data_IF_216554297090
#
_entry.id   IF_216554297090
#
_cell.length_a   1.000
_cell.length_b   1.000
_cell.length_c   1.000
_cell.angle_alpha   90.00
_cell.angle_beta   90.00
_cell.angle_gamma   90.00
#
_symmetry.space_group_name_H-M   'P 1'
#
loop_
_entity.id
_entity.type
_entity.pdbx_description
1 polymer ?
#
# COMPACT_ATOMS: atom_id res chain seq x y z
N UNK A 1 -36.44 -42.68 24.33
CA UNK A 1 -34.89 -42.34 24.31
C UNK A 1 -34.09 -41.79 23.15
N UNK A 2 -34.37 -42.71 21.89
CA UNK A 2 -33.09 -41.96 20.37
C UNK A 2 -33.88 -40.91 20.25
N UNK A 3 -34.85 -40.57 19.57
CA UNK A 3 -35.21 -39.10 19.53
C UNK A 3 -35.58 -38.64 20.58
N UNK A 4 -34.73 -38.13 21.57
CA UNK A 4 -34.47 -36.77 22.14
C UNK A 4 -32.72 -36.25 21.86
N UNK A 5 -32.35 -37.19 21.71
CA UNK A 5 -30.97 -37.02 21.18
C UNK A 5 -30.76 -36.43 20.06
N UNK A 6 -31.70 -36.68 19.07
CA UNK A 6 -31.78 -36.04 17.43
C UNK A 6 -32.04 -34.34 17.38
N UNK A 7 -32.78 -33.88 18.83
CA UNK A 7 -33.68 -32.55 19.15
C UNK A 7 -32.24 -31.77 19.95
N UNK A 8 -31.75 -32.34 20.89
CA UNK A 8 -30.23 -31.78 21.10
C UNK A 8 -29.56 -31.45 20.52
N UNK A 9 -28.84 -32.19 19.19
CA UNK A 9 -28.18 -31.96 18.36
C UNK A 9 -28.31 -31.31 16.96
N UNK A 10 -29.56 -30.79 17.10
CA UNK A 10 -29.94 -29.82 16.07
C UNK A 10 -30.16 -28.41 17.17
N UNK A 11 -30.41 -28.49 17.96
CA UNK A 11 -30.15 -27.17 18.90
C UNK A 11 -28.66 -26.47 19.09
N UNK A 12 -27.74 -27.53 19.02
CA UNK A 12 -26.60 -27.36 19.39
C UNK A 12 -25.79 -26.98 18.14
N UNK A 13 -26.15 -27.42 16.87
CA UNK A 13 -25.62 -26.64 15.52
C UNK A 13 -26.13 -24.96 15.28
N UNK A 14 -26.91 -24.63 16.14
CA UNK A 14 -27.49 -23.20 15.99
C UNK A 14 -27.00 -22.26 17.13
N UNK A 15 -25.94 -22.52 17.23
CA UNK A 15 -25.00 -21.06 17.85
C UNK A 15 -24.68 -20.59 16.84
N UNK A 16 -25.50 -19.41 16.73
CA UNK A 16 -25.64 -18.29 16.30
C UNK A 16 -24.08 -17.66 15.87
N UNK A 17 -23.36 -17.17 15.11
CA UNK A 17 -22.46 -16.42 15.16
C UNK A 17 -23.52 -15.32 14.91
N UNK A 18 -23.68 -14.05 16.26
CA UNK A 18 -24.10 -13.03 15.91
C UNK A 18 -22.69 -12.18 15.14
N UNK A 19 -22.56 -11.49 14.34
CA UNK A 19 -21.52 -10.91 13.78
C UNK A 19 -22.04 -9.65 14.38
N UNK A 20 -21.42 -9.44 16.28
CA UNK A 20 -21.42 -8.16 16.74
C UNK A 20 -20.93 -7.03 15.04
N UNK A 21 -21.80 -6.21 14.36
CA UNK A 21 -21.46 -5.12 13.91
C UNK A 21 -21.25 -4.17 14.63
N UNK A 22 -19.63 -3.70 14.23
CA UNK A 22 -19.73 -2.46 14.94
C UNK A 22 -20.71 -1.52 15.03
N UNK A 23 -21.03 -0.46 16.05
CA UNK A 23 -21.25 0.31 16.45
C UNK A 23 -21.28 1.79 15.84
N UNK A 24 -21.64 2.57 14.70
CA UNK A 24 -21.00 3.79 14.20
C UNK A 24 -21.42 4.63 14.91
N UNK A 25 -20.36 5.83 15.63
CA UNK A 25 -20.34 6.66 16.32
C UNK A 25 -21.31 7.70 16.03
N UNK A 26 -21.93 8.67 17.09
CA UNK A 26 -22.27 9.78 16.84
C UNK A 26 -21.14 11.00 16.27
N UNK A 27 -21.71 11.13 15.08
CA UNK A 27 -21.55 12.48 14.90
C UNK A 27 -21.24 13.66 15.33
N UNK A 28 -20.09 14.54 15.87
CA UNK A 28 -20.24 15.46 16.52
C UNK A 28 -19.41 16.73 15.90
N UNK A 29 -18.94 16.59 14.54
CA UNK A 29 -18.45 17.63 13.89
C UNK A 29 -17.88 16.86 12.75
N UNK A 30 -16.64 18.06 11.72
CA UNK A 30 -16.19 17.72 11.08
C UNK A 30 -15.37 16.40 11.64
N UNK A 31 -14.52 16.60 12.99
CA UNK A 31 -13.41 16.01 13.39
C UNK A 31 -14.26 15.21 14.20
N UNK A 32 -13.72 13.70 13.94
CA UNK A 32 -14.41 12.97 15.16
C UNK A 32 -13.03 11.84 15.61
N UNK A 33 -12.25 12.28 16.81
CA UNK A 33 -11.13 11.27 16.92
C UNK A 33 -11.02 10.61 18.08
N UNK A 34 -12.01 9.29 17.69
CA UNK A 34 -12.44 7.88 18.66
C UNK A 34 -10.66 7.35 19.01
N UNK A 35 -10.19 7.51 17.81
CA UNK A 35 -8.15 6.71 18.41
C UNK A 35 -7.05 7.52 18.54
N UNK A 36 -7.89 8.73 19.57
CA UNK A 36 -6.79 9.73 19.39
C UNK A 36 -5.29 10.13 18.95
N UNK A 37 -5.46 10.10 17.48
CA UNK A 37 -4.54 10.34 16.74
C UNK A 37 -3.77 12.11 16.59
N UNK A 38 -4.68 13.04 17.10
CA UNK A 38 -4.75 14.69 16.77
C UNK A 38 -4.70 15.10 18.30
N UNK A 39 -3.69 15.99 18.55
CA UNK A 39 -4.30 16.97 19.53
C UNK A 39 -5.10 17.85 20.02
N UNK A 40 -5.71 17.82 20.83
CA UNK A 40 -6.78 18.91 21.10
C UNK A 40 -6.73 20.43 20.48
N UNK A 41 -5.25 20.39 20.30
CA UNK A 41 -4.90 22.02 19.42
C UNK A 41 -4.96 21.93 18.29
N UNK A 42 -5.40 20.73 17.13
CA UNK A 42 -4.87 20.33 16.01
C UNK A 42 -6.40 19.95 16.02
N UNK A 43 -6.98 19.60 16.51
CA UNK A 43 -8.79 19.11 16.32
C UNK A 43 -9.81 20.56 16.66
N UNK A 44 -9.25 21.27 16.83
CA UNK A 44 -9.98 22.78 16.88
C UNK A 44 -9.67 23.58 15.66
N UNK A 45 -8.03 23.16 15.29
CA UNK A 45 -7.60 24.00 13.92
C UNK A 45 -8.11 23.10 12.58
N UNK A 46 -8.60 22.29 12.22
CA UNK A 46 -9.11 21.30 11.35
C UNK A 46 -10.65 21.30 11.47
N UNK A 47 -11.12 21.39 12.22
CA UNK A 47 -12.86 21.46 12.69
C UNK A 47 -12.77 23.26 12.03
N UNK A 48 -12.05 24.13 12.57
CA UNK A 48 -12.21 25.54 11.82
C UNK A 48 -11.99 25.64 10.47
N UNK A 49 -11.23 24.57 10.04
CA UNK A 49 -10.82 24.83 8.62
C UNK A 49 -11.84 24.48 7.34
N UNK A 50 -12.62 23.11 8.26
CA UNK A 50 -13.20 22.40 7.50
C UNK A 50 -14.72 23.03 7.54
N UNK A 51 -15.00 23.56 8.77
CA UNK A 51 -15.92 24.58 8.93
C UNK A 51 -16.18 25.95 7.53
N UNK A 52 -15.38 26.05 7.46
CA UNK A 52 -14.69 27.30 6.72
C UNK A 52 -14.98 27.34 5.46
N UNK A 53 -14.62 25.84 5.07
CA UNK A 53 -15.17 25.16 3.79
C UNK A 53 -16.12 24.78 3.48
N UNK A 54 -16.75 23.80 3.88
CA UNK A 54 -18.47 24.11 4.04
C UNK A 54 -19.41 25.41 4.21
N UNK A 55 -19.45 26.32 4.90
CA UNK A 55 -19.66 27.52 4.77
C UNK A 55 -19.40 28.32 3.81
N UNK A 56 -18.26 28.42 2.77
CA UNK A 56 -18.23 28.90 1.30
C UNK A 56 -18.46 27.92 0.26
N UNK A 57 -18.32 26.81 0.18
CA UNK A 57 -18.34 25.57 -0.83
C UNK A 57 -19.92 25.01 -0.63
N UNK A 58 -20.69 24.81 0.38
CA UNK A 58 -21.35 23.80 0.91
C UNK A 58 -21.08 22.32 0.66
N UNK A 59 -19.74 22.05 1.09
CA UNK A 59 -19.13 20.87 0.07
C UNK A 59 -18.72 19.93 1.71
N UNK A 60 -19.33 19.30 2.05
CA UNK A 60 -18.82 18.63 3.74
C UNK A 60 -17.75 17.56 3.88
N UNK A 61 -16.55 17.81 4.18
CA UNK A 61 -15.67 17.02 4.34
C UNK A 61 -15.60 16.30 5.85
N UNK A 62 -15.66 15.29 5.96
CA UNK A 62 -15.34 14.24 7.39
C UNK A 62 -14.36 13.63 7.61
N UNK A 63 -14.02 13.50 9.28
CA UNK A 63 -13.03 12.81 9.37
C UNK A 63 -13.53 11.96 10.30
N UNK A 64 -13.23 10.12 10.71
CA UNK A 64 -13.30 9.35 11.58
C UNK A 64 -12.11 8.74 11.77
N UNK A 65 -11.86 8.57 12.22
CA UNK A 65 -10.79 7.88 13.22
C UNK A 65 -11.35 6.89 14.46
N UNK A 66 -11.26 5.49 13.85
CA UNK A 66 -11.20 4.39 15.21
C UNK A 66 -10.40 3.55 15.50
N UNK A 67 -10.20 2.91 16.73
CA UNK A 67 -9.39 2.09 17.06
C UNK A 67 -8.98 0.93 16.45
N UNK A 68 -10.12 0.19 15.96
CA UNK A 68 -9.98 -1.09 14.96
C UNK A 68 -11.55 -1.12 14.45
N UNK A 69 -11.53 -1.82 13.09
CA UNK A 69 -12.65 -2.67 12.74
C UNK A 69 -13.29 -3.44 13.31
N UNK A 70 -12.82 -4.46 14.41
CA UNK A 70 -13.27 -5.26 15.48
C UNK A 70 -13.16 -6.59 14.34
N UNK A 71 -13.00 -7.07 12.91
CA UNK A 71 -12.89 -7.84 12.38
C UNK A 71 -13.90 -7.54 10.64
N UNK A 72 -14.17 -6.49 10.90
CA UNK A 72 -14.85 -5.95 9.10
C UNK A 72 -14.49 -5.88 8.72
N UNK A 73 -14.71 -5.77 7.53
CA UNK A 73 -14.74 -5.12 6.07
C UNK A 73 -14.52 -3.33 6.53
N UNK A 74 -13.28 -2.56 5.39
CA UNK A 74 -13.44 -1.58 5.57
C UNK A 74 -13.96 -0.42 4.92
N UNK A 75 -14.63 -1.22 3.61
CA UNK A 75 -15.60 -0.30 2.65
C UNK A 75 -17.10 -0.71 3.48
N UNK A 76 -17.69 -1.82 3.41
CA UNK A 76 -19.10 -1.95 4.19
C UNK A 76 -18.93 -0.89 5.33
N UNK A 77 -17.79 -1.34 6.30
CA UNK A 77 -17.88 -0.11 7.37
C UNK A 77 -18.12 1.14 7.16
N UNK A 78 -17.31 1.70 6.30
CA UNK A 78 -17.08 2.96 5.75
C UNK A 78 -18.48 3.79 5.26
N UNK A 79 -18.76 2.68 4.00
CA UNK A 79 -20.14 3.01 3.82
C UNK A 79 -21.68 3.17 4.46
N UNK A 80 -21.44 2.20 5.26
CA UNK A 80 -22.30 2.51 6.65
C UNK A 80 -22.01 3.39 7.44
N UNK A 81 -21.36 4.06 8.13
CA UNK A 81 -21.11 4.88 8.32
C UNK A 81 -21.76 6.39 7.59
N UNK A 82 -20.98 6.43 6.17
CA UNK A 82 -21.84 7.35 5.76
C UNK A 82 -22.95 7.38 5.42
N UNK A 83 -23.56 6.75 5.35
CA UNK A 83 -25.28 6.77 5.46
C UNK A 83 -25.50 6.46 6.73
N UNK A 84 -25.53 6.21 7.31
CA UNK A 84 -25.88 6.47 8.65
C UNK A 84 -25.66 7.80 8.96
N UNK A 85 -24.95 8.85 8.72
CA UNK A 85 -24.35 10.01 9.26
C UNK A 85 -25.28 11.00 7.92
N UNK A 86 -25.62 10.44 6.86
CA UNK A 86 -25.83 11.12 5.52
C UNK A 86 -25.35 12.48 5.09
N UNK A 87 -23.82 12.33 5.34
CA UNK A 87 -23.15 13.38 4.78
C UNK A 87 -23.50 14.00 3.61
N UNK A 88 -23.33 15.61 3.57
CA UNK A 88 -23.25 15.79 2.45
C UNK A 88 -24.77 16.65 2.17
N UNK A 89 -24.95 17.46 1.51
CA UNK A 89 -26.70 17.97 1.12
C UNK A 89 -27.48 17.14 0.10
N UNK A 90 -28.69 16.99 0.87
CA UNK A 90 -29.76 16.14 -0.17
C UNK A 90 -30.06 16.67 -0.99
N UNK A 91 -30.07 16.10 -2.18
CA UNK A 91 -30.38 15.77 -3.60
C UNK A 91 -28.55 16.36 -4.17
N UNK A 92 -27.72 16.68 -3.57
CA UNK A 92 -26.39 17.35 -3.77
C UNK A 92 -25.34 16.53 -3.76
N UNK A 93 -25.75 15.36 -2.59
CA UNK A 93 -24.81 14.18 -2.60
C UNK A 93 -23.32 14.83 -2.20
N UNK A 94 -22.71 15.71 -2.29
CA UNK A 94 -21.54 16.52 -1.64
C UNK A 94 -20.58 16.42 -0.44
N UNK A 95 -20.70 15.09 -0.04
CA UNK A 95 -20.35 14.54 1.07
C UNK A 95 -18.88 13.63 0.93
N UNK A 96 -17.67 14.13 1.76
CA UNK A 96 -16.69 13.33 1.95
C UNK A 96 -16.42 12.50 3.15
N UNK A 97 -16.26 11.42 3.28
CA UNK A 97 -15.79 10.42 4.62
C UNK A 97 -14.13 10.51 4.91
N UNK A 98 -13.12 10.59 5.23
CA UNK A 98 -11.98 10.02 5.62
C UNK A 98 -12.45 8.92 6.58
N UNK A 99 -12.02 8.23 6.75
CA UNK A 99 -12.07 6.95 8.07
C UNK A 99 -10.80 6.35 8.00
N UNK A 100 -10.37 6.55 9.00
CA UNK A 100 -8.80 5.69 9.44
C UNK A 100 -8.61 4.60 10.96
N UNK A 101 -8.56 3.49 10.44
CA UNK A 101 -8.64 2.49 11.52
C UNK A 101 -6.97 1.93 12.10
N UNK A 102 -6.85 2.81 13.06
CA UNK A 102 -5.63 2.85 13.58
C UNK A 102 -4.76 1.30 13.45
N UNK A 103 -5.50 0.51 14.45
CA UNK A 103 -4.70 -0.81 14.81
C UNK A 103 -5.00 -1.89 13.80
N UNK A 104 -6.28 -1.86 12.92
CA UNK A 104 -6.15 -2.26 11.57
C UNK A 104 -4.80 -1.85 10.62
N UNK A 105 -4.55 -0.38 10.94
CA UNK A 105 -3.67 0.10 9.93
C UNK A 105 -4.43 0.04 8.44
N UNK A 106 -5.31 0.80 8.69
CA UNK A 106 -6.07 0.79 7.15
C UNK A 106 -7.34 2.28 7.21
N UNK A 107 -7.01 2.62 5.86
CA UNK A 107 -7.78 3.90 5.44
C UNK A 107 -8.88 3.82 4.15
N UNK A 108 -9.91 4.80 4.66
CA UNK A 108 -10.71 4.40 3.03
C UNK A 108 -11.18 6.33 2.75
N UNK A 109 -11.04 6.81 2.01
CA UNK A 109 -12.39 7.73 1.78
C UNK A 109 -13.39 7.50 0.89
N UNK A 110 -14.50 7.98 1.34
CA UNK A 110 -15.98 7.65 0.73
C UNK A 110 -16.29 8.98 -0.01
N UNK A 111 -16.83 8.95 -0.99
CA UNK A 111 -17.18 10.05 -2.13
C UNK A 111 -18.93 9.98 -2.53
N UNK A 112 -19.24 10.84 -2.09
CA UNK A 112 -20.98 11.23 -2.17
C UNK A 112 -20.78 11.97 -3.99
N UNK A 113 -22.10 11.23 -4.42
CA UNK A 113 -22.09 11.66 -5.90
C UNK A 113 -22.14 12.85 -6.82
N UNK A 114 -22.05 13.48 -5.75
CA UNK A 114 -21.68 15.56 -6.40
C UNK A 114 -19.96 15.82 -6.35
N UNK A 115 -19.38 14.94 -5.53
CA UNK A 115 -18.18 15.11 -5.58
C UNK A 115 -17.47 14.18 -6.30
N UNK A 116 -17.80 13.22 -6.81
CA UNK A 116 -16.98 11.63 -7.20
C UNK A 116 -16.22 12.84 -8.87
N UNK A 117 -16.59 13.59 -9.26
CA UNK A 117 -16.16 13.97 -10.76
C UNK A 117 -14.62 14.72 -10.30
N UNK A 118 -14.65 15.25 -9.14
CA UNK A 118 -13.20 16.11 -8.38
C UNK A 118 -12.73 14.87 -7.88
N UNK A 119 -13.44 14.46 -6.94
CA UNK A 119 -12.67 13.90 -5.64
C UNK A 119 -12.73 12.28 -6.32
N UNK A 120 -12.31 12.11 -7.23
CA UNK A 120 -12.25 10.73 -8.41
C UNK A 120 -11.13 9.85 -7.59
N UNK A 121 -11.94 7.89 -7.78
CA UNK A 121 -10.69 7.47 -7.09
C UNK A 121 -9.32 7.54 -7.15
N UNK A 122 -8.90 8.42 -8.87
CA UNK A 122 -7.65 8.18 -8.62
C UNK A 122 -6.79 9.29 -7.88
N UNK A 123 -7.84 10.48 -7.63
CA UNK A 123 -6.89 11.77 -6.54
C UNK A 123 -7.35 11.02 -5.39
N UNK A 124 -8.46 9.99 -4.28
CA UNK A 124 -8.76 9.66 -3.54
C UNK A 124 -7.39 8.33 -3.21
N UNK A 125 -6.84 7.75 -4.22
CA UNK A 125 -5.47 7.13 -4.42
C UNK A 125 -4.25 7.55 -3.91
N UNK A 126 -4.37 8.64 -5.17
CA UNK A 126 -3.46 9.56 -4.66
C UNK A 126 -2.62 10.08 -3.15
N UNK A 127 -3.89 10.37 -2.47
CA UNK A 127 -4.06 11.63 -1.27
C UNK A 127 -3.71 10.08 -0.09
N UNK A 128 -4.67 9.18 -0.49
CA UNK A 128 -3.85 7.79 0.31
C UNK A 128 -2.53 7.01 0.22
N UNK A 129 -2.39 7.20 -1.00
CA UNK A 129 -0.81 6.52 -1.10
C UNK A 129 0.64 7.25 -1.03
N UNK A 130 -0.18 8.58 -1.51
CA UNK A 130 1.44 9.31 -1.39
C UNK A 130 1.41 10.91 -0.77
N UNK A 131 0.34 11.23 0.27
CA UNK A 131 0.39 11.95 1.37
C UNK A 131 0.28 11.60 2.56
N UNK A 132 -0.82 10.61 3.07
CA UNK A 132 -0.91 10.20 4.01
C UNK A 132 -0.03 9.03 4.74
N UNK A 133 -0.01 8.01 3.76
CA UNK A 133 0.66 6.55 3.46
C UNK A 133 1.82 6.95 4.65
N UNK A 134 2.77 8.26 3.70
CA UNK A 134 4.19 8.16 4.30
C UNK A 134 4.68 8.84 5.23
N UNK A 135 3.36 10.25 5.85
CA UNK A 135 3.31 10.27 6.79
C UNK A 135 3.48 9.20 8.20
N UNK A 136 2.34 8.61 7.85
CA UNK A 136 1.91 7.83 8.85
C UNK A 136 3.11 6.38 9.10
N UNK A 137 3.55 5.76 8.01
CA UNK A 137 5.20 5.51 8.05
C UNK A 137 6.08 5.77 8.86
N UNK A 138 6.20 6.92 9.16
CA UNK A 138 6.71 7.89 10.53
C UNK A 138 6.42 8.12 11.86
N UNK A 139 5.22 7.42 11.91
CA UNK A 139 4.34 8.00 12.89
C UNK A 139 3.85 9.38 13.16
N UNK A 140 3.82 10.35 11.78
CA UNK A 140 3.31 11.30 12.02
C UNK A 140 2.07 11.62 11.27
N UNK A 141 1.09 11.16 12.71
CA UNK A 141 -0.09 11.10 12.51
C UNK A 141 -1.19 12.45 12.05
N UNK A 142 -0.78 13.10 12.78
CA UNK A 142 -1.37 14.23 12.85
C UNK A 142 -1.73 15.40 11.71
N UNK A 143 0.00 15.36 11.22
CA UNK A 143 0.51 15.95 9.89
C UNK A 143 0.00 14.85 8.79
N UNK A 144 -0.20 14.00 8.83
CA UNK A 144 -1.28 13.03 7.77
C UNK A 144 -2.18 13.22 7.88
N UNK A 145 -2.77 13.51 8.61
CA UNK A 145 -4.36 13.44 8.77
C UNK A 145 -4.31 15.39 7.89
N UNK A 146 -3.49 16.25 8.38
CA UNK A 146 -3.54 17.75 8.26
C UNK A 146 -3.31 18.38 6.67
N UNK A 147 -2.39 17.38 6.09
CA UNK A 147 -1.86 17.23 4.76
C UNK A 147 -3.02 16.37 4.12
N UNK A 148 -3.75 15.50 4.22
CA UNK A 148 -4.67 14.52 3.69
C UNK A 148 -5.65 15.48 3.59
N UNK A 149 -6.26 15.94 4.54
CA UNK A 149 -7.23 17.42 4.35
C UNK A 149 -7.60 18.20 3.99
N UNK A 150 -6.04 19.00 3.83
CA UNK A 150 -5.99 19.61 2.55
C UNK A 150 -5.86 19.22 1.52
N UNK A 151 -5.37 18.23 1.39
CA UNK A 151 -5.29 17.61 -0.36
C UNK A 151 -6.62 17.21 -0.86
N UNK A 152 -7.84 17.09 0.34
CA UNK A 152 -9.09 16.66 0.04
C UNK A 152 -9.85 17.63 -0.44
N UNK A 153 -9.64 18.95 0.42
CA UNK A 153 -10.20 20.36 -0.22
C UNK A 153 -9.76 20.37 -1.65
N UNK A 154 -8.34 20.32 -1.84
CA UNK A 154 -7.85 20.50 -3.27
C UNK A 154 -8.38 19.67 -4.67
N UNK A 155 -8.61 18.70 -3.77
CA UNK A 155 -9.49 18.02 -4.81
C UNK A 155 -10.63 17.82 -5.19
N UNK A 156 -11.69 18.20 -3.87
CA UNK A 156 -13.01 19.22 -3.82
C UNK A 156 -13.25 19.98 -5.00
N UNK A 157 -12.17 21.06 -5.06
CA UNK A 157 -12.16 22.40 -5.53
C UNK A 157 -11.82 21.54 -6.96
N UNK A 158 -11.28 21.17 -7.48
CA UNK A 158 -10.99 20.22 -8.62
C UNK A 158 -9.11 20.64 -8.93
N UNK A 159 -8.74 21.23 -8.05
CA UNK A 159 -7.32 21.79 -8.62
C UNK A 159 -6.32 20.75 -8.22
N UNK A 160 -6.98 19.40 -7.78
CA UNK A 160 -5.49 18.59 -7.20
C UNK A 160 -5.17 17.29 -7.93
N UNK A 161 -5.78 17.75 -9.35
CA UNK A 161 -5.87 16.85 -10.60
C UNK A 161 -4.18 17.00 -11.61
N UNK A 162 -3.78 18.07 -11.45
CA UNK A 162 -1.93 18.51 -11.99
C UNK A 162 -1.08 18.14 -11.14
N UNK A 163 -1.39 17.77 -9.86
CA UNK A 163 -0.26 17.26 -9.10
C UNK A 163 -0.16 15.70 -9.32
N UNK A 164 -1.51 15.04 -9.37
CA UNK A 164 -1.92 13.80 -9.43
C UNK A 164 -0.91 13.02 -10.61
N UNK A 165 -1.05 14.00 -11.72
CA UNK A 165 -0.79 14.03 -12.76
C UNK A 165 1.03 13.85 -12.94
N UNK A 166 1.69 14.51 -12.44
CA UNK A 166 2.97 15.08 -11.71
C UNK A 166 3.74 13.81 -10.87
N UNK A 167 2.91 12.97 -9.96
CA UNK A 167 3.24 12.23 -8.98
C UNK A 167 3.60 11.03 -9.12
N UNK A 168 3.22 10.54 -10.27
CA UNK A 168 3.52 9.30 -11.20
C UNK A 168 4.75 8.75 -11.41
N UNK A 169 5.78 9.87 -11.44
CA UNK A 169 7.24 9.82 -11.87
C UNK A 169 7.86 9.58 -10.28
N UNK A 170 7.91 9.44 -9.83
CA UNK A 170 8.86 9.06 -8.51
C UNK A 170 8.46 7.27 -8.47
N UNK A 171 7.63 6.85 -8.28
CA UNK A 171 8.14 5.49 -8.46
C UNK A 171 8.25 4.98 -9.62
N UNK A 172 8.27 5.50 -10.51
CA UNK A 172 8.85 5.15 -11.69
C UNK A 172 10.11 5.54 -12.12
N UNK A 173 10.93 6.75 -11.35
CA UNK A 173 12.23 6.38 -10.96
C UNK A 173 12.72 5.55 -10.02
N UNK A 174 11.91 5.22 -9.08
CA UNK A 174 12.42 4.44 -7.93
C UNK A 174 12.71 2.65 -8.82
N UNK A 175 11.64 2.47 -9.57
CA UNK A 175 11.95 1.26 -10.73
C UNK A 175 12.64 1.45 -11.46
N UNK A 176 13.22 2.30 -11.92
CA UNK A 176 14.13 2.96 -13.11
C UNK A 176 15.67 2.77 -12.02
N UNK A 177 15.94 2.94 -11.21
CA UNK A 177 17.08 2.64 -10.53
C UNK A 177 17.73 1.14 -9.45
N UNK A 178 16.07 0.85 -9.18
CA UNK A 178 16.27 -0.65 -8.81
C UNK A 178 16.31 -1.30 -10.23
N UNK A 179 15.74 -1.62 -11.38
CA UNK A 179 16.04 -2.20 -12.72
C UNK A 179 17.65 -1.76 -13.03
N UNK A 180 18.09 -0.74 -12.84
CA UNK A 180 19.61 -0.35 -13.38
C UNK A 180 20.73 -1.06 -12.41
N UNK A 181 20.22 -1.21 -11.43
CA UNK A 181 21.21 -1.34 -10.22
C UNK A 181 21.42 -3.56 -10.07
N UNK A 182 20.02 -4.01 -10.55
CA UNK A 182 20.05 -5.30 -10.41
C UNK A 182 20.48 -5.69 -11.74
N UNK A 183 20.21 -4.98 -13.16
CA UNK A 183 21.17 -5.00 -14.24
C UNK A 183 22.87 -4.70 -13.89
N UNK A 184 23.27 -4.22 -13.21
CA UNK A 184 24.50 -3.97 -13.08
C UNK A 184 25.40 -5.12 -12.28
N UNK A 185 24.13 -5.55 -11.51
CA UNK A 185 24.76 -6.41 -10.49
C UNK A 185 24.60 -8.26 -11.51
N UNK A 186 23.89 -8.31 -12.14
CA UNK A 186 23.31 -9.57 -12.80
C UNK A 186 24.65 -9.32 -14.39
N UNK A 187 24.89 -8.03 -14.27
CA UNK A 187 25.64 -7.74 -16.11
C UNK A 187 26.46 -8.10 -15.23
N UNK A 188 27.64 -7.77 -13.75
CA UNK A 188 29.05 -8.45 -13.72
C UNK A 188 29.36 -9.91 -13.46
N UNK A 189 27.99 -10.59 -12.96
CA UNK A 189 28.33 -12.08 -12.67
C UNK A 189 28.47 -12.61 -14.24
N UNK A 190 27.46 -12.34 -15.01
CA UNK A 190 27.32 -12.42 -16.64
C UNK A 190 28.60 -12.49 -17.13
N UNK A 191 29.57 -11.49 -16.81
CA UNK A 191 30.58 -10.78 -17.43
C UNK A 191 31.90 -12.24 -16.87
N UNK A 192 31.72 -12.48 -15.45
CA UNK A 192 32.86 -13.19 -14.66
C UNK A 192 32.22 -14.61 -15.09
N UNK A 193 30.87 -15.13 -15.61
CA UNK A 193 30.41 -16.45 -16.69
C UNK A 193 31.12 -16.59 -17.51
N UNK A 194 31.12 -15.37 -18.52
CA UNK A 194 31.50 -15.34 -19.81
C UNK A 194 32.96 -15.35 -20.00
N UNK A 195 33.97 -15.29 -19.00
CA UNK A 195 35.32 -15.34 -18.78
C UNK A 195 35.80 -16.08 -17.98
N UNK A 196 34.97 -17.37 -17.49
CA UNK A 196 35.02 -18.47 -17.15
C UNK A 196 35.21 -19.22 -17.37
N UNK A 197 36.19 -20.15 -18.07
CA UNK A 197 36.78 -21.34 -18.53
C UNK A 197 36.10 -21.84 -18.27
N UNK A 198 35.84 -23.04 -19.05
CA UNK A 198 35.02 -24.49 -19.28
C UNK A 198 33.58 -24.83 -19.19
N UNK A 199 32.96 -25.73 -18.16
CA UNK A 199 31.74 -26.21 -17.85
C UNK A 199 31.36 -25.21 -16.66
N UNK A 200 31.80 -24.15 -15.99
CA UNK A 200 31.88 -23.70 -15.12
C UNK A 200 30.86 -22.29 -15.51
N UNK A 201 31.47 -21.83 -16.62
CA UNK A 201 31.04 -20.59 -17.51
C UNK A 201 29.39 -21.20 -18.37
N UNK A 202 29.14 -22.26 -17.98
CA UNK A 202 27.86 -22.79 -18.55
C UNK A 202 27.05 -23.10 -17.26
N UNK A 203 27.51 -23.28 -16.10
CA UNK A 203 26.37 -23.43 -15.24
C UNK A 203 26.12 -21.52 -15.06
N UNK A 204 26.79 -20.59 -14.84
CA UNK A 204 26.68 -19.24 -14.73
C UNK A 204 25.36 -19.35 -15.56
N UNK A 205 25.46 -19.93 -17.03
CA UNK A 205 24.58 -19.30 -18.05
C UNK A 205 23.21 -19.67 -17.56
N UNK A 206 23.12 -21.22 -17.54
CA UNK A 206 21.95 -21.34 -16.10
C UNK A 206 21.59 -20.89 -15.05
N UNK A 207 22.18 -20.47 -14.73
CA UNK A 207 22.10 -20.20 -13.23
C UNK A 207 21.16 -18.09 -13.22
N UNK A 208 22.14 -18.01 -14.11
CA UNK A 208 21.69 -16.37 -14.57
C UNK A 208 20.44 -16.59 -15.54
N UNK A 209 20.16 -16.87 -16.28
CA UNK A 209 18.91 -17.47 -17.17
C UNK A 209 17.36 -16.71 -15.89
N UNK A 210 17.17 -17.22 -14.53
CA UNK A 210 16.01 -17.19 -13.90
C UNK A 210 15.92 -15.37 -13.49
N UNK A 211 17.43 -15.04 -13.15
CA UNK A 211 17.30 -13.39 -13.06
C UNK A 211 17.43 -12.14 -13.77
N UNK A 212 17.37 -12.74 -15.24
CA UNK A 212 17.04 -12.18 -16.45
C UNK A 212 15.77 -12.27 -16.94
N UNK A 213 14.93 -13.74 -16.95
CA UNK A 213 13.67 -13.87 -17.18
C UNK A 213 12.57 -13.36 -16.08
N UNK A 214 12.90 -13.57 -14.86
CA UNK A 214 11.81 -13.05 -13.75
C UNK A 214 11.97 -11.45 -14.12
N UNK A 215 12.52 -10.51 -14.50
CA UNK A 215 12.74 -9.11 -14.90
C UNK A 215 12.05 -9.17 -15.63
N UNK A 216 12.30 -9.81 -16.76
CA UNK A 216 11.75 -9.66 -18.08
C UNK A 216 10.24 -9.89 -18.20
N UNK A 217 9.53 -11.05 -17.36
CA UNK A 217 8.30 -10.76 -17.36
C UNK A 217 7.58 -9.80 -16.51
N UNK A 218 7.85 -9.17 -15.24
CA UNK A 218 7.76 -8.17 -14.62
C UNK A 218 7.65 -6.78 -15.37
N UNK A 219 8.78 -6.59 -16.48
CA UNK A 219 8.60 -5.21 -16.85
C UNK A 219 7.83 -5.36 -18.65
N UNK A 220 7.23 -6.65 -18.64
CA UNK A 220 6.17 -6.92 -20.01
C UNK A 220 4.61 -5.95 -20.05
N UNK A 221 4.33 -5.07 -18.59
CA UNK A 221 3.31 -4.58 -18.51
C UNK A 221 3.44 -3.26 -18.69
N UNK A 222 2.34 -2.57 -19.53
CA UNK A 222 2.70 -1.20 -20.38
C UNK A 222 2.79 -1.51 -22.02
N UNK A 223 2.68 -2.72 -22.11
CA UNK A 223 2.87 -2.51 -23.79
C UNK A 223 4.28 -2.76 -24.84
N UNK A 224 4.74 -2.24 -23.75
CA UNK A 224 6.48 -2.02 -24.50
C UNK A 224 7.47 -3.03 -24.27
N UNK A 225 8.16 -4.19 -24.77
CA UNK A 225 8.43 -5.09 -24.61
C UNK A 225 9.73 -5.13 -24.25
N UNK A 226 10.24 -3.92 -23.40
CA UNK A 226 11.71 -3.75 -23.21
C UNK A 226 12.58 -4.99 -22.50
N UNK A 227 11.85 -5.69 -21.34
CA UNK A 227 12.51 -6.49 -20.15
C UNK A 227 12.81 -7.99 -21.41
N UNK A 228 11.87 -8.65 -22.28
CA UNK A 228 11.93 -9.39 -23.20
C UNK A 228 12.62 -9.16 -24.60
N UNK A 229 13.14 -8.31 -25.08
CA UNK A 229 14.47 -8.04 -25.68
C UNK A 229 15.72 -8.00 -25.02
N UNK A 230 15.84 -7.56 -23.89
CA UNK A 230 16.98 -7.59 -22.87
C UNK A 230 17.37 -9.37 -22.58
N UNK A 231 16.34 -10.02 -22.31
CA UNK A 231 15.80 -11.58 -22.30
C UNK A 231 16.70 -12.51 -23.17
N UNK A 232 15.98 -11.88 -24.83
CA UNK A 232 16.38 -12.60 -26.07
C UNK A 232 17.77 -12.15 -26.25
N UNK A 233 18.63 -10.91 -25.86
CA UNK A 233 20.14 -10.82 -26.31
C UNK A 233 21.12 -11.41 -25.21
N UNK A 234 20.39 -11.32 -24.00
CA UNK A 234 21.53 -12.59 -23.41
C UNK A 234 21.55 -13.68 -23.30
N UNK A 235 19.68 -14.35 -23.84
CA UNK A 235 20.02 -16.04 -24.25
C UNK A 235 20.35 -16.45 -25.57
N UNK A 236 20.44 -15.26 -26.41
CA UNK A 236 20.99 -15.49 -27.91
C UNK A 236 23.04 -15.28 -27.74
N UNK A 237 23.19 -13.89 -27.25
CA UNK A 237 24.12 -13.08 -27.56
C UNK A 237 25.46 -13.95 -26.26
N UNK A 238 24.89 -14.40 -25.18
CA UNK A 238 25.80 -14.86 -24.32
C UNK A 238 26.69 -16.19 -24.99
N UNK A 239 25.82 -17.44 -25.30
CA UNK A 239 26.94 -18.56 -26.42
C UNK A 239 27.23 -18.29 -27.40
N UNK A 240 26.99 -16.79 -27.76
CA UNK A 240 27.34 -16.67 -29.40
C UNK A 240 29.41 -15.80 -28.66
N UNK A 241 28.74 -14.81 -27.60
CA UNK A 241 30.23 -14.64 -27.29
C UNK A 241 31.52 -15.26 -26.50
N UNK A 242 30.59 -16.41 -25.67
CA UNK A 242 31.26 -17.44 -24.98
C UNK A 242 32.55 -18.15 -25.91
N UNK A 243 31.63 -18.37 -27.21
CA UNK A 243 32.36 -19.39 -28.29
C UNK A 243 33.22 -17.93 -28.86
N UNK A 244 33.03 -17.46 -28.86
CA UNK A 244 33.99 -16.47 -30.10
C UNK A 244 35.36 -15.37 -29.83
N UNK A 245 34.82 -15.06 -28.43
CA UNK A 245 36.08 -14.06 -27.15
C UNK A 245 36.92 -15.19 -26.64
N UNK A 246 36.88 -16.20 -26.99
CA UNK A 246 38.06 -17.34 -26.05
C UNK A 246 39.31 -16.82 -27.69
N UNK A 247 39.04 -16.86 -28.97
CA UNK A 247 39.91 -16.84 -29.83
C UNK A 247 40.33 -15.37 -30.56
N UNK A 248 39.74 -13.89 -29.29
CA UNK A 248 40.31 -12.99 -29.81
C UNK A 248 41.61 -13.07 -28.88
N UNK A 249 41.88 -11.42 -28.76
CA UNK A 249 43.39 -11.12 -28.40
C UNK A 249 43.62 -10.68 -27.20
N UNK A 250 41.64 -10.23 -26.98
CA UNK A 250 41.18 -9.46 -25.64
C UNK A 250 41.25 -10.57 -24.72
N UNK A 251 40.67 -11.86 -24.95
CA UNK A 251 40.44 -13.13 -23.98
C UNK A 251 41.51 -13.27 -23.70
N UNK A 252 42.80 -13.83 -24.33
CA UNK A 252 44.04 -14.20 -24.07
C UNK A 252 44.28 -13.19 -23.06
N UNK A 253 44.59 -12.09 -23.33
CA UNK A 253 45.02 -11.34 -22.20
C UNK A 253 44.52 -10.83 -20.97
N UNK A 254 43.36 -10.73 -20.60
CA UNK A 254 42.41 -10.82 -19.53
C UNK A 254 42.36 -12.39 -18.69
N UNK A 255 42.79 -13.39 -19.09
CA UNK A 255 42.23 -14.39 -18.61
C UNK A 255 43.81 -14.60 -17.91
N UNK A 256 44.92 -14.34 -18.03
CA UNK A 256 46.05 -14.25 -17.24
C UNK A 256 45.94 -13.12 -16.06
N UNK A 257 45.11 -12.03 -16.16
CA UNK A 257 44.78 -11.16 -14.75
C UNK A 257 44.00 -11.79 -14.01
N UNK A 258 43.07 -12.54 -14.13
CA UNK A 258 42.04 -13.47 -13.42
C UNK A 258 42.40 -14.49 -12.47
N UNK A 259 43.50 -15.54 -13.39
CA UNK A 259 44.49 -16.35 -12.65
C UNK A 259 44.91 -16.36 -11.67
N UNK A 260 45.36 -15.00 -11.21
CA UNK A 260 46.21 -14.62 -10.29
C UNK A 260 45.59 -14.49 -8.50
N UNK A 261 43.86 -14.08 -8.98
CA UNK A 261 43.14 -13.80 -8.15
C UNK A 261 42.58 -14.89 -7.31
N UNK A 262 42.61 -16.06 -8.05
CA UNK A 262 41.89 -17.25 -7.86
C UNK A 262 42.34 -17.76 -6.29
N UNK A 263 43.82 -17.83 -6.32
CA UNK A 263 44.65 -18.51 -5.67
C UNK A 263 44.54 -18.13 -4.03
N UNK A 264 43.67 -16.97 -3.51
CA UNK A 264 44.11 -16.69 -2.33
C UNK A 264 42.87 -16.77 -0.99
N UNK A 265 42.00 -17.55 -1.22
CA UNK A 265 40.82 -17.76 -0.49
C UNK A 265 40.04 -19.14 -0.19
N UNK A 266 41.29 -19.96 0.41
CA UNK A 266 40.30 -20.94 0.68
C UNK A 266 40.31 -21.27 1.99
N UNK A 267 39.18 -22.47 2.40
CA UNK A 267 38.87 -22.31 4.07
C UNK A 267 38.32 -20.93 4.89
N UNK A 268 37.08 -21.50 5.53
CA UNK A 268 36.54 -22.56 6.33
C UNK A 268 35.61 -23.16 5.94
N UNK A 269 34.98 -24.06 7.15
CA UNK A 269 33.91 -24.49 7.49
C UNK A 269 33.28 -24.45 8.57
N UNK A 270 32.32 -24.26 8.88
CA UNK A 270 31.48 -23.68 10.01
C UNK A 270 29.82 -23.79 10.33
N UNK A 271 29.37 -24.78 11.08
CA UNK A 271 27.85 -25.21 11.05
C UNK A 271 27.39 -24.78 12.64
N UNK A 272 26.34 -24.38 12.75
CA UNK A 272 25.55 -23.91 14.20
C UNK A 272 23.87 -23.76 14.54
N UNK A 273 23.49 -24.47 15.19
CA UNK A 273 22.11 -24.28 15.34
C UNK A 273 21.59 -23.88 16.34
N UNK A 274 20.26 -23.44 16.27
CA UNK A 274 18.92 -23.38 17.72
C UNK A 274 19.35 -21.90 18.49
N UNK A 275 18.71 -21.03 18.82
CA UNK A 275 17.24 -21.24 19.81
C UNK A 275 17.50 -19.93 20.50
N UNK A 276 16.22 -19.08 21.03
CA UNK A 276 14.81 -20.09 21.34
C UNK A 276 13.82 -18.85 21.06
N UNK A 277 11.98 -19.30 21.43
CA UNK A 277 11.51 -18.09 21.68
C UNK A 277 11.03 -17.59 22.95
N UNK A 278 10.64 -15.95 23.05
CA UNK A 278 9.76 -15.78 23.52
C UNK A 278 9.35 -14.78 23.76
N UNK A 279 7.53 -13.97 23.66
CA UNK A 279 6.32 -14.63 24.64
C UNK A 279 5.89 -13.63 25.61
N UNK A 280 4.99 -12.72 25.14
CA UNK A 280 3.72 -11.69 26.24
C UNK A 280 2.72 -11.21 25.49
N UNK A 281 2.29 -11.28 26.42
CA UNK A 281 0.96 -10.09 26.31
C UNK A 281 0.82 -9.39 27.85
N UNK A 282 -0.70 -8.70 28.36
CA UNK A 282 -1.65 -8.72 28.32
C UNK A 282 -2.57 -7.46 28.80
N UNK A 283 -3.35 -7.25 28.02
CA UNK A 283 -4.65 -6.60 29.32
C UNK A 283 -4.80 -5.28 28.93
N UNK A 284 -5.81 -4.43 29.33
CA UNK A 284 -7.18 -4.05 28.90
C UNK A 284 -7.90 -2.86 29.35
N UNK A 285 -8.98 -2.78 28.65
CA UNK A 285 -9.38 -1.46 29.69
C UNK A 285 -10.55 -0.45 29.09
N UNK A 286 -11.57 -0.15 29.16
CA UNK A 286 -12.09 0.77 27.99
C UNK A 286 -13.23 1.93 28.93
N UNK A 287 -14.17 2.50 28.55
CA UNK A 287 -14.86 3.83 29.00
C UNK A 287 -15.78 4.19 28.37
N UNK A 288 -17.52 3.83 28.64
CA UNK A 288 -18.11 5.27 27.56
C UNK A 288 -18.78 6.40 28.26
N UNK A 289 -18.82 7.94 27.34
CA UNK A 289 -19.96 8.63 27.60
C UNK A 289 -20.69 8.98 26.61
N UNK A 290 -21.07 10.04 26.50
CA UNK A 290 -22.53 10.24 25.45
C UNK A 290 -22.44 11.94 25.59
N UNK A 291 -22.73 12.73 24.36
CA UNK A 291 -23.12 14.29 24.04
C UNK A 291 -24.07 14.53 23.17
N UNK A 292 -24.58 14.02 22.05
CA UNK A 292 -25.23 14.44 20.75
C UNK A 292 -24.57 16.01 20.19
N UNK A 293 -24.98 16.14 19.15
CA UNK A 293 -24.75 17.39 18.92
C UNK A 293 -25.10 17.63 17.21
N UNK A 294 -24.31 17.15 15.95
CA UNK A 294 -24.44 17.06 14.61
C UNK A 294 -24.87 16.43 13.84
N UNK A 295 -25.58 16.63 12.61
CA UNK A 295 -26.54 15.82 11.75
C UNK A 295 -26.59 16.47 10.43
N UNK A 296 -25.53 15.15 9.75
CA UNK A 296 -25.83 15.37 8.50
C UNK A 296 -26.59 16.10 7.80
N UNK A 297 -26.65 16.50 6.19
CA UNK A 297 -27.22 17.18 5.48
C UNK A 297 -28.18 16.67 4.57
N UNK A 298 -28.12 15.33 4.63
CA UNK A 298 -29.27 14.28 4.45
C UNK A 298 -28.60 13.58 2.20
N UNK A 299 -27.17 13.62 2.18
CA UNK A 299 -26.60 13.16 1.02
C UNK A 299 -26.99 11.65 0.74
N UNK A 300 -26.78 11.14 -0.47
CA UNK A 300 -26.42 9.75 -0.88
C UNK A 300 -24.98 9.39 -1.45
N UNK A 301 -24.89 8.12 -1.12
CA UNK A 301 -23.30 7.48 -1.13
C UNK A 301 -23.49 6.59 -2.60
N UNK A 302 -22.35 6.39 -3.34
CA UNK A 302 -22.18 5.66 -4.19
C UNK A 302 -20.99 4.39 -4.38
N UNK A 303 -20.34 4.24 -3.16
CA UNK A 303 -19.20 3.09 -3.06
C UNK A 303 -17.60 4.09 -3.90
N UNK A 304 -18.13 5.38 -4.17
CA UNK A 304 -16.56 6.38 -4.67
C UNK A 304 -15.83 6.19 -3.72
N UNK A 305 -14.68 6.84 -4.49
CA UNK A 305 -13.10 6.70 -3.22
C UNK A 305 -12.48 5.15 -3.16
N UNK A 306 -11.21 5.38 -2.73
CA UNK A 306 -10.42 4.83 -2.59
C UNK A 306 -9.58 3.97 -0.99
N UNK A 307 -9.14 2.98 -1.14
CA UNK A 307 -8.53 2.39 0.38
C UNK A 307 -7.30 2.19 0.17
N UNK A 308 -6.57 2.08 1.37
CA UNK A 308 -5.50 2.00 1.52
C UNK A 308 -5.28 1.25 3.06
N UNK A 309 -3.69 1.66 3.25
CA UNK A 309 -3.48 1.06 4.77
C UNK A 309 -1.79 1.10 5.00
N UNK A 310 -0.95 0.88 5.86
CA UNK A 310 0.24 1.20 6.16
C UNK A 310 1.10 0.29 6.96
#
# INVERSE_FOLDING_TARGET
MKRIAGIVSTALLLCITAAWALDVPYLSGHINDNAHLLSPEAVNELEQMLTAYEDSTTNQIVLLTIESLEGEILEDYTLRVAETWKLGQKDVDNGVLLLIARDDRKMRIEVGYGLEPSVTDAASSYIINSIIRPLFKQGEFEDGIREGLKALIMAADGNLTDEVASAGDDDTIGLIFFSLFWLLIVGIFTLVGLFTEGCMGWFFYAFLTPFYAVPAALLTIGGIPIGAMIFLVFIIGYPILKLTLPKTEVGKKWGKSIGKMSKSRGGSRGSGSGWISSGGGWSSGGGFSSGGGFSGGGGSFGGGGSSGGW
#
